data_IF_050855859009
#
_entry.id   IF_050855859009
#
_cell.length_a   1.000
_cell.length_b   1.000
_cell.length_c   1.000
_cell.angle_alpha   90.00
_cell.angle_beta   90.00
_cell.angle_gamma   90.00
#
_symmetry.space_group_name_H-M   'P 1'
#
loop_
_entity.id
_entity.type
_entity.pdbx_description
1 polymer ?
#
# COMPACT_ATOMS: atom_id res chain seq x y z
N UNK A 1 -3.84 3.89 11.39
CA UNK A 1 -3.61 3.70 9.85
C UNK A 1 -4.87 3.00 9.23
N UNK A 2 -5.39 3.62 8.18
CA UNK A 2 -5.99 2.80 7.02
C UNK A 2 -5.50 2.20 6.44
N UNK A 3 -5.94 1.01 5.65
CA UNK A 3 -5.41 0.22 4.02
C UNK A 3 -6.74 0.56 3.52
N UNK A 4 -6.93 1.06 2.88
CA UNK A 4 -8.02 0.61 1.49
C UNK A 4 -7.56 -0.58 0.62
N UNK A 5 -8.42 -1.53 0.51
CA UNK A 5 -8.25 -2.50 -0.54
C UNK A 5 -9.92 -2.30 -1.48
N UNK A 6 -9.50 -2.88 -2.75
CA UNK A 6 -10.40 -2.84 -4.01
C UNK A 6 -10.40 -3.72 -4.42
N UNK A 7 -11.20 -4.44 -5.13
CA UNK A 7 -10.62 -5.95 -5.53
C UNK A 7 -11.54 -5.91 -7.23
N UNK A 8 -10.31 -5.91 -7.85
CA UNK A 8 -11.55 -5.11 -9.45
C UNK A 8 -11.81 -6.74 -10.46
N UNK A 9 -10.85 -7.39 -10.09
CA UNK A 9 -11.74 -8.56 -11.07
C UNK A 9 -12.03 -9.84 -9.66
N UNK A 10 -12.77 -11.27 -10.01
CA UNK A 10 -13.30 -12.29 -9.13
C UNK A 10 -11.30 -12.69 -8.89
N UNK A 11 -10.78 -12.53 -9.65
CA UNK A 11 -9.13 -13.01 -9.57
C UNK A 11 -8.22 -12.74 -8.52
N UNK A 12 -7.26 -12.35 -8.95
CA UNK A 12 -5.93 -11.41 -8.10
C UNK A 12 -5.84 -10.29 -8.66
N UNK A 13 -6.61 -9.25 -8.96
CA UNK A 13 -6.12 -7.94 -9.28
C UNK A 13 -7.01 -7.02 -8.30
N UNK A 14 -5.90 -6.12 -7.38
CA UNK A 14 -6.24 -5.06 -6.24
C UNK A 14 -5.35 -4.11 -6.29
N UNK A 15 -6.22 -3.29 -5.70
CA UNK A 15 -5.83 -1.86 -5.14
C UNK A 15 -5.67 -1.49 -3.80
N UNK A 16 -4.27 -1.31 -3.42
CA UNK A 16 -3.98 -1.45 -2.57
C UNK A 16 -4.00 0.35 -2.13
N UNK A 17 -4.38 1.04 -1.30
CA UNK A 17 -4.15 2.42 -0.96
C UNK A 17 -3.85 2.26 0.36
N UNK A 18 -3.17 2.51 0.62
CA UNK A 18 -2.05 3.26 2.37
C UNK A 18 -2.47 4.17 2.39
N UNK A 19 -2.85 4.39 3.69
CA UNK A 19 -2.87 6.28 4.09
C UNK A 19 -2.51 6.47 5.40
N UNK A 20 -1.91 7.73 5.69
CA UNK A 20 -1.35 7.81 6.84
C UNK A 20 -2.78 7.92 8.16
N UNK A 21 -2.43 8.26 9.19
CA UNK A 21 -2.90 7.97 10.97
C UNK A 21 -3.44 8.92 11.22
N UNK A 22 -3.45 10.33 10.95
CA UNK A 22 -4.28 11.69 10.37
C UNK A 22 -4.67 11.63 9.47
N UNK A 23 -4.76 11.08 8.17
CA UNK A 23 -6.05 11.44 6.94
C UNK A 23 -6.72 11.00 7.61
N UNK A 24 -7.78 11.84 7.11
CA UNK A 24 -9.58 12.02 7.05
C UNK A 24 -10.22 10.32 6.38
N UNK A 25 -10.96 10.07 6.96
CA UNK A 25 -11.84 9.10 6.61
C UNK A 25 -12.23 8.56 5.23
N UNK A 26 -12.46 9.77 4.86
CA UNK A 26 -12.84 10.03 2.80
C UNK A 26 -12.01 10.96 2.26
N UNK A 27 -10.89 10.83 2.53
CA UNK A 27 -9.63 11.54 1.25
C UNK A 27 -9.51 10.74 -0.06
N UNK A 28 -9.61 11.50 -0.74
CA UNK A 28 -8.97 10.86 -2.15
C UNK A 28 -7.65 10.61 -1.98
N UNK A 29 -6.96 9.28 -3.46
CA UNK A 29 -5.63 8.89 -3.05
C UNK A 29 -4.63 9.25 -2.84
N UNK A 30 -4.88 10.35 -3.45
CA UNK A 30 -3.41 11.38 -3.54
C UNK A 30 -3.14 12.64 -1.97
N UNK A 31 -4.06 12.35 -0.96
CA UNK A 31 -3.54 12.80 -0.03
C UNK A 31 -2.01 12.51 0.69
N UNK A 32 -1.43 13.66 1.19
CA UNK A 32 -0.28 13.46 1.28
C UNK A 32 0.53 12.15 1.97
N UNK A 33 1.39 12.20 1.58
CA UNK A 33 1.79 10.25 2.31
C UNK A 33 1.36 9.20 1.93
N UNK A 34 0.19 9.47 1.52
CA UNK A 34 -0.65 8.08 1.24
C UNK A 34 0.14 7.49 -0.12
N UNK A 35 0.00 6.50 -0.80
CA UNK A 35 0.71 5.61 -1.49
C UNK A 35 -0.31 4.32 -1.74
N UNK A 36 -0.44 4.29 -2.84
CA UNK A 36 -1.40 3.43 -3.77
C UNK A 36 -0.43 2.42 -4.54
N UNK A 37 -0.87 1.12 -4.40
CA UNK A 37 -0.39 -0.13 -5.33
C UNK A 37 -1.05 -0.96 -6.16
N UNK A 38 -0.99 -1.34 -7.39
CA UNK A 38 -1.92 -2.16 -7.67
C UNK A 38 -1.19 -3.54 -8.39
N UNK A 39 -1.97 -4.49 -7.59
CA UNK A 39 -0.91 -5.48 -7.68
C UNK A 39 -1.99 -6.52 -9.10
N UNK A 40 -0.86 -7.27 -9.86
CA UNK A 40 -1.34 -8.41 -10.69
C UNK A 40 -2.71 -7.82 -11.74
N UNK A 41 -1.97 -7.18 -12.16
CA UNK A 41 -3.70 -6.14 -12.85
C UNK A 41 -4.26 -7.45 -14.17
N UNK A 42 -5.43 -8.41 -14.23
CA UNK A 42 -6.07 -8.42 -15.46
C UNK A 42 -7.48 -8.14 -15.38
N UNK A 43 -7.59 -6.98 -16.45
CA UNK A 43 -8.51 -6.12 -16.70
C UNK A 43 -9.39 -6.42 -18.27
N UNK A 44 -8.71 -7.03 -18.96
CA UNK A 44 -8.85 -7.69 -20.51
C UNK A 44 -8.41 -8.88 -20.93
N UNK A 45 -8.70 -9.14 -22.02
CA UNK A 45 -8.32 -10.46 -22.31
C UNK A 45 -8.68 -12.21 -22.45
N UNK A 46 -9.02 -12.61 -23.07
CA UNK A 46 -9.05 -14.21 -22.10
C UNK A 46 -7.45 -14.68 -21.92
N UNK A 47 -7.54 -15.78 -21.00
CA UNK A 47 -6.19 -16.06 -20.72
C UNK A 47 -6.09 -17.49 -21.19
N UNK A 48 -5.05 -17.56 -22.02
CA UNK A 48 -4.51 -19.24 -22.24
C UNK A 48 -3.49 -19.51 -21.36
N UNK A 49 -4.03 -20.72 -20.19
CA UNK A 49 -2.48 -20.73 -19.29
C UNK A 49 -1.57 -22.52 -19.75
N UNK A 50 -0.74 -22.07 -20.11
CA UNK A 50 0.12 -22.87 -20.55
C UNK A 50 0.07 -23.07 -21.89
N UNK A 51 -0.47 -23.65 -22.87
CA UNK A 51 -0.37 -23.67 -24.22
C UNK A 51 -2.03 -23.63 -24.89
N UNK A 52 -2.49 -23.28 -26.25
CA UNK A 52 -3.07 -23.43 -26.89
C UNK A 52 -4.14 -24.87 -26.57
N UNK A 53 -3.84 -25.74 -26.16
CA UNK A 53 -4.53 -26.97 -25.79
C UNK A 53 -4.88 -27.05 -24.11
N UNK A 54 -4.77 -26.29 -23.20
CA UNK A 54 -4.63 -26.91 -22.14
C UNK A 54 -5.50 -26.04 -20.81
N UNK A 55 -5.64 -24.85 -21.01
CA UNK A 55 -7.07 -24.06 -20.79
C UNK A 55 -7.06 -22.79 -21.13
N UNK A 56 -7.95 -22.44 -21.91
CA UNK A 56 -8.59 -21.17 -21.73
C UNK A 56 -9.19 -20.26 -21.06
N UNK A 57 -9.02 -19.79 -19.56
CA UNK A 57 -9.66 -19.14 -18.85
C UNK A 57 -10.35 -17.73 -19.17
N UNK A 58 -11.58 -17.44 -19.13
CA UNK A 58 -12.30 -16.45 -19.28
C UNK A 58 -12.99 -15.85 -17.82
N UNK A 59 -12.67 -14.70 -17.56
CA UNK A 59 -13.70 -14.13 -16.22
C UNK A 59 -15.00 -14.49 -16.49
N UNK A 60 -15.64 -14.90 -15.27
CA UNK A 60 -16.89 -15.29 -14.87
C UNK A 60 -17.47 -13.63 -15.36
N UNK A 61 -16.93 -12.95 -14.68
CA UNK A 61 -17.56 -11.81 -13.96
C UNK A 61 -16.84 -10.58 -14.74
N UNK A 62 -17.42 -9.50 -15.67
CA UNK A 62 -16.54 -8.39 -15.63
C UNK A 62 -15.69 -7.94 -14.91
N UNK A 63 -14.17 -7.69 -15.15
CA UNK A 63 -13.79 -6.54 -14.15
C UNK A 63 -13.97 -5.41 -14.28
N UNK A 64 -13.99 -4.39 -12.94
CA UNK A 64 -14.91 -3.34 -12.71
C UNK A 64 -14.09 -2.42 -13.27
N UNK A 65 -12.61 -2.26 -13.91
CA UNK A 65 -11.90 -1.58 -15.06
C UNK A 65 -12.08 -2.17 -16.52
N UNK A 66 -12.00 -1.19 -17.67
CA UNK A 66 -11.91 -1.76 -18.45
C UNK A 66 -10.35 -1.37 -19.61
N UNK A 67 -9.92 -0.29 -18.88
CA UNK A 67 -8.42 -0.01 -19.19
C UNK A 67 -7.39 0.47 -17.57
N UNK A 68 -6.22 0.25 -17.69
CA UNK A 68 -5.69 1.06 -17.34
C UNK A 68 -5.75 2.71 -16.90
N UNK A 69 -5.88 3.19 -17.97
CA UNK A 69 -6.06 4.21 -18.48
C UNK A 69 -6.74 5.13 -17.41
N UNK A 70 -8.13 4.65 -17.16
CA UNK A 70 -8.63 4.85 -16.22
C UNK A 70 -8.36 5.57 -14.63
N UNK A 71 -7.17 4.88 -14.35
CA UNK A 71 -6.58 5.24 -13.35
C UNK A 71 -5.22 5.23 -12.87
N UNK A 72 -4.55 5.86 -14.14
CA UNK A 72 -2.96 5.49 -14.61
C UNK A 72 -2.67 7.01 -13.31
N UNK A 73 -3.14 8.04 -13.29
CA UNK A 73 -3.14 8.90 -12.50
C UNK A 73 -2.81 9.09 -10.78
N UNK A 74 -3.54 7.90 -10.31
CA UNK A 74 -4.09 7.32 -8.95
C UNK A 74 -3.22 6.50 -8.56
N UNK A 75 -1.88 5.82 -9.31
CA UNK A 75 -1.32 4.51 -9.06
C UNK A 75 0.02 5.03 -8.99
N UNK A 76 0.56 4.95 -7.89
CA UNK A 76 2.11 5.30 -7.75
C UNK A 76 3.04 3.92 -8.23
N UNK A 77 2.45 2.72 -8.20
CA UNK A 77 3.00 1.30 -8.72
C UNK A 77 2.43 0.33 -8.53
N UNK A 78 2.56 -0.23 -9.59
CA UNK A 78 2.52 -1.45 -10.15
C UNK A 78 3.16 -2.41 -9.24
N UNK A 79 2.75 -4.12 -8.93
CA UNK A 79 3.05 -4.80 -8.48
C UNK A 79 2.72 -6.28 -9.16
N UNK A 80 3.71 -6.31 -10.19
CA UNK A 80 3.75 -8.49 -10.83
C UNK A 80 4.23 -9.42 -10.01
N UNK A 81 3.57 -10.67 -9.66
CA UNK A 81 3.77 -11.08 -8.48
C UNK A 81 4.57 -12.52 -9.68
N UNK A 82 4.30 -13.28 -10.56
CA UNK A 82 4.62 -13.75 -11.48
C UNK A 82 4.11 -13.90 -12.66
N UNK A 83 4.87 -14.68 -13.95
CA UNK A 83 4.86 -14.59 -15.28
C UNK A 83 3.69 -15.03 -16.07
N UNK A 84 2.64 -15.80 -14.71
CA UNK A 84 1.43 -16.27 -15.56
C UNK A 84 0.76 -15.18 -15.90
N UNK A 85 -0.02 -15.39 -16.85
CA UNK A 85 -1.00 -14.85 -18.04
C UNK A 85 -2.38 -14.30 -16.57
N UNK A 86 -2.77 -14.47 -15.82
CA UNK A 86 -3.53 -14.39 -15.01
C UNK A 86 -3.26 -13.44 -14.50
N UNK A 87 -1.76 -13.22 -14.19
CA UNK A 87 -1.06 -11.92 -13.08
C UNK A 87 -0.35 -11.29 -13.90
N UNK A 88 0.64 -11.80 -14.92
CA UNK A 88 1.18 -10.88 -16.18
C UNK A 88 0.58 -10.47 -17.09
N UNK A 89 -0.79 -9.97 -17.47
CA UNK A 89 -1.20 -9.65 -18.42
C UNK A 89 -0.89 -8.74 -19.28
N UNK A 90 -0.43 -9.25 -20.68
CA UNK A 90 -0.05 -8.18 -21.28
C UNK A 90 -0.68 -7.46 -22.27
N UNK A 91 -2.16 -7.63 -22.37
CA UNK A 91 -3.43 -6.97 -23.10
C UNK A 91 -3.96 -5.60 -21.71
N UNK A 92 -3.86 -5.76 -20.97
CA UNK A 92 -3.72 -4.96 -19.42
C UNK A 92 -2.64 -4.56 -19.05
N UNK A 93 -1.75 -4.50 -19.28
CA UNK A 93 -0.19 -3.94 -18.95
C UNK A 93 0.13 -3.05 -20.00
N UNK A 94 0.27 -3.12 -21.39
CA UNK A 94 0.20 -2.44 -22.32
C UNK A 94 -1.06 -1.65 -23.09
N UNK A 95 -2.06 -1.56 -22.11
CA UNK A 95 -3.04 -0.54 -22.12
C UNK A 95 -2.57 1.06 -21.66
N UNK A 96 -1.40 0.82 -21.03
CA UNK A 96 -0.73 1.77 -20.51
C UNK A 96 0.08 2.55 -21.39
N UNK A 97 0.03 3.59 -21.38
CA UNK A 97 1.00 4.87 -22.60
C UNK A 97 2.60 4.03 -22.28
N UNK A 98 3.13 3.71 -23.26
CA UNK A 98 4.38 3.39 -23.96
C UNK A 98 5.57 4.69 -22.78
N UNK A 99 5.45 5.55 -22.98
CA UNK A 99 5.75 6.94 -21.94
C UNK A 99 5.39 6.92 -20.47
N UNK A 100 4.28 5.40 -20.30
CA UNK A 100 3.77 5.22 -18.87
C UNK A 100 4.82 6.05 -17.45
N UNK A 101 4.60 6.13 -16.57
CA UNK A 101 5.33 7.41 -15.45
C UNK A 101 5.07 6.27 -14.01
N UNK A 102 3.88 5.40 -13.85
CA UNK A 102 3.73 4.33 -13.18
C UNK A 102 4.88 3.53 -12.85
N UNK A 103 5.88 2.96 -11.49
CA UNK A 103 6.76 2.10 -11.94
C UNK A 103 6.05 0.70 -11.76
N UNK A 104 6.97 -0.17 -12.35
CA UNK A 104 6.51 -1.52 -12.19
C UNK A 104 7.65 -2.60 -11.74
N UNK A 105 7.52 -3.25 -10.68
CA UNK A 105 8.51 -4.23 -9.50
C UNK A 105 7.55 -5.64 -10.02
N UNK A 106 8.49 -5.97 -10.84
CA UNK A 106 8.11 -7.33 -11.18
C UNK A 106 9.44 -8.65 -11.03
N UNK A 107 9.04 -9.83 -10.47
CA UNK A 107 9.38 -10.88 -10.14
C UNK A 107 10.20 -11.06 -11.44
N UNK A 108 11.64 -11.92 -11.21
CA UNK A 108 12.40 -11.79 -12.18
C UNK A 108 11.93 -12.18 -14.05
N UNK A 109 11.06 -13.09 -13.56
CA UNK A 109 10.63 -14.43 -15.21
C UNK A 109 9.26 -12.86 -15.57
N UNK A 110 8.24 -12.32 -14.77
CA UNK A 110 7.80 -11.73 -15.12
C UNK A 110 8.48 -10.02 -15.63
N UNK A 111 9.26 -9.48 -14.99
CA UNK A 111 10.05 -8.24 -15.33
C UNK A 111 10.71 -9.14 -16.63
N UNK A 112 11.73 -9.97 -16.97
CA UNK A 112 11.67 -10.54 -18.20
C UNK A 112 10.46 -10.46 -19.49
N UNK A 113 9.51 -10.81 -18.98
CA UNK A 113 8.33 -11.28 -19.99
C UNK A 113 7.54 -9.75 -20.47
N UNK A 114 7.83 -9.03 -19.35
CA UNK A 114 7.56 -7.61 -19.39
C UNK A 114 8.36 -6.58 -20.57
N UNK A 115 9.56 -6.88 -20.52
CA UNK A 115 10.49 -6.51 -21.05
C UNK A 115 10.53 -7.23 -22.40
N UNK A 116 10.23 -7.94 -22.78
CA UNK A 116 10.07 -8.88 -24.06
C UNK A 116 9.28 -8.20 -25.11
N UNK A 117 8.26 -7.77 -24.58
CA UNK A 117 7.16 -6.95 -25.10
C UNK A 117 7.36 -5.67 -25.91
N UNK A 118 8.54 -5.26 -25.54
CA UNK A 118 9.27 -4.02 -26.05
C UNK A 118 7.69 -2.86 -26.28
N UNK A 119 6.92 -2.69 -25.45
CA UNK A 119 6.20 -1.54 -25.38
C UNK A 119 6.61 -0.20 -24.16
N UNK A 120 7.11 -0.85 -23.39
CA UNK A 120 7.55 0.33 -22.43
C UNK A 120 8.80 1.24 -22.61
N UNK A 121 9.12 2.25 -22.87
CA UNK A 121 9.92 3.03 -23.63
C UNK A 121 11.20 3.36 -22.56
N UNK A 122 10.83 4.14 -21.44
CA UNK A 122 11.25 4.71 -20.03
C UNK A 122 12.39 3.56 -19.58
N UNK A 123 13.74 4.50 -19.64
CA UNK A 123 14.25 3.11 -18.87
C UNK A 123 14.24 3.62 -17.37
N UNK A 124 14.08 2.19 -16.65
CA UNK A 124 13.85 1.93 -15.16
C UNK A 124 12.60 1.71 -14.90
N UNK A 125 11.40 1.93 -16.11
CA UNK A 125 10.04 1.53 -15.73
C UNK A 125 9.59 0.37 -15.13
N UNK A 126 10.69 -0.62 -15.90
CA UNK A 126 10.16 -1.81 -15.35
C UNK A 126 11.44 -2.62 -14.33
N UNK A 127 11.08 -2.83 -13.17
CA UNK A 127 12.22 -3.03 -12.15
C UNK A 127 12.31 -4.26 -11.99
N UNK A 128 13.40 -5.22 -11.15
CA UNK A 128 13.16 -6.15 -11.04
C UNK A 128 12.91 -6.53 -9.42
N UNK A 129 11.82 -7.63 -9.02
CA UNK A 129 11.74 -7.84 -7.56
C UNK A 129 12.42 -9.07 -7.13
N UNK A 130 14.19 -9.04 -6.60
CA UNK A 130 14.83 -10.01 -6.64
C UNK A 130 14.59 -10.75 -5.18
N UNK A 131 14.61 -11.81 -5.10
CA UNK A 131 14.15 -13.08 -4.37
C UNK A 131 15.22 -12.25 -2.57
N UNK A 132 14.22 -12.54 -1.94
CA UNK A 132 14.69 -12.12 -0.51
C UNK A 132 15.57 -12.91 0.03
N UNK A 133 16.72 -12.12 0.43
CA UNK A 133 17.69 -12.86 1.06
C UNK A 133 18.29 -12.29 2.25
N UNK A 134 17.98 -12.82 3.93
CA UNK A 134 18.02 -12.05 5.01
C UNK A 134 19.39 -11.42 5.27
N UNK A 135 20.17 -11.86 4.42
CA UNK A 135 22.00 -11.39 4.58
C UNK A 135 22.20 -10.47 3.49
N UNK A 136 21.02 -10.11 3.07
CA UNK A 136 21.45 -9.17 2.03
C UNK A 136 20.29 -8.06 1.79
N UNK A 137 20.69 -6.85 2.30
CA UNK A 137 18.95 -5.89 2.95
C UNK A 137 18.67 -5.59 1.28
N UNK A 138 19.67 -5.39 0.39
CA UNK A 138 19.39 -5.11 -1.42
C UNK A 138 18.61 -5.81 -1.96
N UNK A 139 17.89 -6.67 -1.05
CA UNK A 139 16.95 -8.11 -1.96
C UNK A 139 15.06 -7.17 -0.98
N UNK A 140 15.49 -5.98 -0.42
CA UNK A 140 14.36 -5.78 -0.05
C UNK A 140 14.04 -4.13 -0.72
N UNK A 141 13.46 -4.16 -1.67
CA UNK A 141 13.12 -2.93 -2.18
C UNK A 141 12.24 -1.22 -1.37
N UNK A 142 13.16 -0.76 -0.86
CA UNK A 142 12.60 0.46 -0.36
C UNK A 142 12.61 2.02 -1.46
N UNK A 143 11.21 2.26 -0.95
CA UNK A 143 10.81 3.70 -1.43
C UNK A 143 10.61 4.49 -0.24
N UNK A 144 11.24 5.63 -0.39
CA UNK A 144 11.18 6.52 0.55
C UNK A 144 10.17 7.57 -0.25
N UNK A 145 9.00 8.00 1.20
CA UNK A 145 8.28 8.67 1.06
C UNK A 145 8.85 10.22 1.65
N UNK A 146 8.17 10.87 0.98
CA UNK A 146 8.86 12.68 1.32
C UNK A 146 7.78 12.85 2.65
N UNK A 147 8.85 13.67 3.64
CA UNK A 147 8.64 14.09 4.84
C UNK A 147 7.67 15.39 4.57
N UNK A 148 6.66 15.69 5.59
CA UNK A 148 5.64 16.62 5.07
C UNK A 148 6.44 18.32 5.20
N UNK A 149 7.46 18.14 5.96
CA UNK A 149 8.61 19.34 6.57
C UNK A 149 9.26 19.02 6.84
N UNK A 150 10.25 20.25 6.77
CA UNK A 150 11.83 19.95 7.33
C UNK A 150 12.07 19.28 8.81
N UNK A 151 10.82 19.13 9.48
CA UNK A 151 10.76 18.41 10.99
C UNK A 151 10.08 17.20 10.89
N UNK A 152 9.59 17.15 9.86
CA UNK A 152 9.44 15.71 9.73
C UNK A 152 10.41 14.14 9.80
N UNK A 153 9.98 13.11 9.61
CA UNK A 153 10.86 11.83 9.72
C UNK A 153 10.24 11.53 8.22
N UNK A 154 11.05 11.30 7.25
CA UNK A 154 11.35 10.79 5.76
C UNK A 154 9.78 9.23 6.52
N UNK A 155 9.03 9.09 5.45
CA UNK A 155 8.38 7.73 5.33
C UNK A 155 8.72 6.36 4.92
N UNK A 156 8.70 5.79 4.30
CA UNK A 156 9.20 4.18 3.74
C UNK A 156 7.86 2.97 3.38
N UNK A 157 8.61 2.16 2.15
CA UNK A 157 7.88 1.56 2.05
C UNK A 157 8.62 0.76 1.49
N UNK A 158 8.29 -0.73 1.65
CA UNK A 158 9.52 -1.77 1.54
C UNK A 158 8.89 -2.92 1.11
N UNK A 159 8.98 -3.74 -0.18
CA UNK A 159 8.49 -4.41 -0.52
C UNK A 159 9.70 -5.62 -1.05
N UNK A 160 9.65 -7.19 -0.42
CA UNK A 160 10.26 -8.06 -0.69
C UNK A 160 9.50 -9.44 -1.23
N UNK A 161 10.00 -10.27 -2.42
CA UNK A 161 10.05 -10.90 -2.83
C UNK A 161 10.20 -13.09 -2.43
N UNK A 162 9.34 -13.22 -2.03
CA UNK A 162 10.01 -14.04 -0.70
C UNK A 162 9.15 -16.00 -2.13
N UNK A 163 10.44 -15.93 -2.54
CA UNK A 163 10.65 -17.06 -3.12
C UNK A 163 10.78 -18.42 -2.95
N UNK A 164 9.73 -19.85 -3.49
CA UNK A 164 10.17 -20.97 -2.97
C UNK A 164 11.27 -21.26 -4.13
N UNK A 165 12.32 -21.93 -3.47
CA UNK A 165 13.59 -22.40 -4.35
C UNK A 165 13.18 -23.75 -5.10
N UNK A 166 12.00 -24.71 -5.16
CA UNK A 166 11.99 -26.13 -5.65
C UNK A 166 10.53 -26.27 -5.95
N UNK A 167 10.09 -24.79 -6.73
CA UNK A 167 8.75 -24.85 -7.26
C UNK A 167 9.27 -24.92 -8.71
N UNK A 168 8.77 -26.24 -9.42
CA UNK A 168 9.13 -26.27 -10.91
C UNK A 168 7.68 -25.64 -11.46
N UNK A 169 6.34 -25.34 -10.86
CA UNK A 169 5.45 -24.41 -11.61
C UNK A 169 5.39 -23.07 -11.39
N UNK A 170 6.51 -22.80 -10.23
CA UNK A 170 6.84 -21.16 -10.40
C UNK A 170 5.29 -20.87 -9.90
N UNK A 171 4.01 -20.97 -9.09
CA UNK A 171 3.10 -20.76 -8.67
C UNK A 171 3.15 -20.47 -7.14
N UNK A 172 4.02 -20.61 -6.24
CA UNK A 172 3.98 -20.30 -4.89
C UNK A 172 5.49 -19.40 -4.21
N UNK A 173 4.88 -18.15 -4.14
CA UNK A 173 5.93 -17.18 -3.75
C UNK A 173 5.09 -16.29 -2.67
N UNK A 174 5.39 -15.19 -2.11
CA UNK A 174 5.10 -14.34 -1.69
C UNK A 174 5.62 -12.72 -1.75
N UNK A 175 4.51 -11.63 -2.40
CA UNK A 175 4.98 -10.80 -2.22
C UNK A 175 4.48 -9.91 -0.43
N UNK A 176 5.98 -9.80 0.78
CA UNK A 176 5.33 -9.00 1.30
C UNK A 176 5.75 -7.27 1.17
N UNK A 177 4.86 -6.33 1.90
CA UNK A 177 5.04 -4.82 1.53
C UNK A 177 4.66 -4.17 2.77
N UNK A 178 5.35 -3.88 3.40
CA UNK A 178 5.57 -2.17 4.63
C UNK A 178 5.06 -1.17 4.14
N UNK A 179 4.33 -0.53 5.30
CA UNK A 179 3.94 1.02 4.79
C UNK A 179 3.88 1.36 6.22
N UNK A 180 4.99 2.51 6.38
CA UNK A 180 5.36 3.87 7.11
C UNK A 180 4.99 4.83 6.88
N UNK A 181 3.76 5.69 7.17
CA UNK A 181 4.05 6.90 6.61
C UNK A 181 5.13 7.75 7.24
N UNK A 182 5.31 8.91 6.46
CA UNK A 182 6.66 10.03 7.20
C UNK A 182 5.48 10.80 8.10
N UNK A 183 6.26 10.89 8.80
CA UNK A 183 6.65 11.23 10.49
C UNK A 183 5.60 12.38 10.26
N UNK A 184 4.41 12.29 11.47
CA UNK A 184 4.01 13.69 12.38
C UNK A 184 3.80 14.05 13.61
N UNK A 185 4.06 15.62 13.23
CA UNK A 185 3.84 16.02 14.75
C UNK A 185 2.55 15.95 15.70
N UNK A 186 1.66 15.22 14.87
CA UNK A 186 0.40 15.06 15.46
C UNK A 186 0.54 13.25 16.28
N UNK A 187 1.99 12.69 16.17
CA UNK A 187 1.48 11.04 16.52
C UNK A 187 2.75 11.38 18.00
N UNK A 188 2.58 10.99 18.92
CA UNK A 188 3.62 11.11 19.62
C UNK A 188 4.25 9.94 20.02
N UNK A 189 5.34 10.12 20.91
CA UNK A 189 6.72 8.89 20.75
C UNK A 189 5.60 7.19 20.85
N UNK A 190 4.64 7.40 21.70
CA UNK A 190 4.12 6.35 22.48
C UNK A 190 3.26 5.41 21.04
N UNK A 191 3.38 6.40 20.04
CA UNK A 191 2.61 6.14 18.12
C UNK A 191 0.58 6.03 18.46
N UNK A 192 1.15 7.13 20.15
CA UNK A 192 -0.70 7.83 19.50
C UNK A 192 -0.94 8.87 18.38
N UNK A 193 -1.89 9.48 17.52
CA UNK A 193 -2.12 10.35 16.52
C UNK A 193 -3.45 10.99 17.13
N UNK A 194 -3.48 11.86 16.62
CA UNK A 194 -4.58 12.62 16.53
C UNK A 194 -4.75 13.40 15.36
N UNK A 195 -6.15 12.67 14.90
CA UNK A 195 -6.73 13.03 13.69
C UNK A 195 -6.97 14.58 12.90
N UNK A 196 -7.05 14.70 11.98
CA UNK A 196 -7.39 16.12 11.62
C UNK A 196 -9.08 16.09 11.59
N UNK A 197 -9.88 15.35 11.85
CA UNK A 197 -10.95 15.59 11.65
C UNK A 197 -11.28 15.55 13.30
N UNK A 198 -10.56 15.66 14.37
CA UNK A 198 -10.90 15.80 15.66
C UNK A 198 -10.45 16.66 16.38
N UNK A 199 -9.21 17.93 15.56
CA UNK A 199 -9.00 19.42 16.04
C UNK A 199 -9.96 20.39 15.71
N UNK A 200 -10.13 20.79 17.08
CA UNK A 200 -11.27 21.93 17.20
C UNK A 200 -11.22 23.13 16.06
N UNK A 201 -11.96 23.12 14.92
CA UNK A 201 -12.10 24.06 13.87
C UNK A 201 -11.89 25.73 15.04
N UNK A 202 -10.70 25.87 15.03
CA UNK A 202 -10.11 27.00 16.07
C UNK A 202 -10.97 28.55 14.75
N UNK A 203 -11.90 28.74 14.82
CA UNK A 203 -12.94 29.79 14.39
C UNK A 203 -12.05 31.11 14.13
N UNK A 204 -11.33 32.22 13.34
CA UNK A 204 -10.66 33.03 13.55
C UNK A 204 -11.15 34.10 14.28
N UNK A 205 -10.71 34.56 15.30
CA UNK A 205 -11.47 35.61 15.95
C UNK A 205 -11.27 37.22 15.29
N UNK A 206 -12.28 37.32 14.75
CA UNK A 206 -12.18 38.37 13.49
C UNK A 206 -12.79 38.58 12.25
N UNK A 207 -13.91 38.35 12.54
CA UNK A 207 -15.31 38.41 11.19
C UNK A 207 -16.77 38.71 12.09
N UNK A 208 -16.94 39.97 12.35
CA UNK A 208 -18.13 40.27 13.05
C UNK A 208 -19.18 40.34 11.57
N UNK A 209 -19.93 39.43 11.53
CA UNK A 209 -20.81 39.83 10.65
C UNK A 209 -22.26 40.65 11.48
N UNK A 210 -22.77 41.81 11.35
CA UNK A 210 -24.51 42.17 12.05
C UNK A 210 -25.17 41.07 12.30
N UNK A 211 -26.32 41.24 13.19
CA UNK A 211 -27.06 39.93 13.28
C UNK A 211 -28.69 40.82 12.27
N UNK A 212 -28.74 40.22 11.66
CA UNK A 212 -30.17 40.28 11.31
C UNK A 212 -31.94 39.72 11.40
N UNK A 213 -32.64 40.38 11.69
CA UNK A 213 -34.08 40.66 12.91
C UNK A 213 -34.98 39.44 12.80
N UNK A 214 -35.36 38.60 13.54
CA UNK A 214 -36.71 38.43 13.86
C UNK A 214 -36.73 36.78 13.39
N UNK A 215 -37.62 35.48 14.07
CA UNK A 215 -38.41 35.64 14.89
C UNK A 215 -38.25 34.32 15.97
N UNK A 216 -38.76 33.58 16.82
CA UNK A 216 -39.60 33.78 17.23
C UNK A 216 -39.90 33.63 18.96
N UNK A 217 -40.99 33.69 19.31
CA UNK A 217 -41.29 34.08 20.63
C UNK A 217 -41.62 32.89 21.57
N UNK A 218 -41.10 32.64 23.18
CA UNK A 218 -42.04 32.16 23.76
C UNK A 218 -41.30 32.74 24.91
N UNK A 219 -41.82 33.17 26.16
CA UNK A 219 -42.02 33.87 27.46
C UNK A 219 -42.21 32.39 28.31
N UNK A 220 -41.49 32.26 29.60
CA UNK A 220 -42.02 33.25 30.85
C UNK A 220 -41.14 34.10 31.72
N UNK A 221 -41.15 35.36 31.99
CA UNK A 221 -41.36 35.30 33.48
C UNK A 221 -40.58 35.08 34.42
N UNK A 222 -40.49 35.71 35.64
CA UNK A 222 -40.37 37.30 36.40
C UNK A 222 -39.01 37.71 36.96
N UNK A 223 -39.22 39.09 37.51
CA UNK A 223 -38.50 39.51 38.84
C UNK A 223 -36.76 38.94 38.57
N UNK A 224 -35.91 39.95 39.26
CA UNK A 224 -35.73 40.95 39.48
C UNK A 224 -34.52 41.96 39.73
N UNK A 225 -34.25 43.63 39.69
CA UNK A 225 -33.07 44.06 39.63
C UNK A 225 -31.75 44.36 40.38
N UNK A 226 -30.79 44.72 40.25
CA UNK A 226 -30.05 45.63 40.72
C UNK A 226 -28.21 45.80 40.78
N UNK A 227 -27.73 47.10 40.65
CA UNK A 227 -26.39 47.56 40.66
C UNK A 227 -25.67 47.31 39.32
N UNK A 228 -25.47 48.35 38.53
CA UNK A 228 -24.65 49.93 38.66
C UNK A 228 -23.53 49.69 39.17
N UNK A 229 -22.97 51.27 38.73
CA UNK A 229 -21.91 51.32 38.18
C UNK A 229 -20.46 50.74 37.36
N UNK A 230 -19.88 51.16 36.16
CA UNK A 230 -18.92 52.69 36.21
C UNK A 230 -17.79 52.38 36.57
N UNK A 231 -16.54 52.93 36.26
CA UNK A 231 -16.26 53.44 35.13
C UNK A 231 -14.62 53.49 34.58
N UNK A 232 -14.40 54.28 33.24
CA UNK A 232 -13.00 54.88 33.34
C UNK A 232 -11.82 54.53 33.58
N UNK A 233 -10.46 55.12 32.81
CA UNK A 233 -9.96 55.65 31.87
C UNK A 233 -9.04 55.20 31.39
N UNK A 234 -8.62 55.12 29.70
CA UNK A 234 -7.56 55.84 28.96
C UNK A 234 -6.23 55.64 29.24
N UNK A 235 -5.47 55.02 27.88
CA UNK A 235 -4.02 55.79 27.19
C UNK A 235 -3.00 56.06 27.95
N UNK A 236 -1.62 55.63 27.57
CA UNK A 236 -1.29 55.20 25.74
C UNK A 236 0.49 54.74 25.62
N UNK A 237 0.44 54.12 24.99
CA UNK A 237 1.95 53.83 23.90
C UNK A 237 3.28 54.84 24.23
N UNK A 238 4.27 54.40 24.29
CA UNK A 238 5.41 54.82 23.28
C UNK A 238 5.98 53.85 22.44
N UNK A 239 6.40 54.29 21.31
CA UNK A 239 7.57 53.92 20.25
C UNK A 239 9.09 54.12 19.98
N UNK A 240 9.65 53.03 19.55
CA UNK A 240 10.93 53.53 18.61
C UNK A 240 11.27 52.10 17.74
N UNK A 241 12.40 51.95 17.15
CA UNK A 241 12.38 52.85 16.46
C UNK A 241 14.20 52.13 15.72
N UNK A 242 14.55 52.30 14.11
CA UNK A 242 15.56 51.57 13.58
C UNK A 242 17.04 52.24 13.86
N UNK A 243 18.06 51.65 13.14
CA UNK A 243 18.71 52.38 12.02
C UNK A 243 19.48 51.13 11.03
N UNK A 244 20.11 51.35 10.30
CA UNK A 244 20.89 51.30 9.04
C UNK A 244 21.85 50.78 8.72
N UNK A 245 22.27 49.94 7.60
CA UNK A 245 24.07 49.57 6.97
C UNK A 245 24.79 50.10 6.62
N UNK A 246 26.32 49.79 6.24
CA UNK A 246 26.58 50.26 5.13
C UNK A 246 27.40 49.02 4.14
N UNK A 247 27.05 49.62 2.61
CA UNK A 247 27.40 48.93 1.47
C UNK A 247 29.64 48.85 0.91
N UNK A 248 29.57 48.27 -0.10
CA UNK A 248 30.74 48.31 -0.63
C UNK A 248 31.54 46.80 -1.55
N UNK A 249 32.06 46.98 -2.76
CA UNK A 249 32.15 47.44 -3.98
C UNK A 249 32.81 46.60 -4.52
N UNK A 250 32.78 46.53 -6.23
CA UNK A 250 32.76 45.73 -7.48
C UNK A 250 34.31 46.09 -7.97
N UNK A 251 34.86 44.81 -8.42
CA UNK A 251 36.30 44.98 -8.99
C UNK A 251 36.43 43.59 -10.44
N UNK A 252 37.59 44.25 -10.99
CA UNK A 252 37.83 42.95 -11.82
C UNK A 252 39.23 42.64 -12.28
N UNK A 253 40.03 42.22 -13.26
CA UNK A 253 39.95 41.55 -14.46
C UNK A 253 41.37 40.35 -15.30
N UNK A 254 40.59 39.48 -15.42
CA UNK A 254 41.31 38.11 -16.22
C UNK A 254 41.83 37.56 -15.28
N UNK A 255 42.27 35.95 -16.28
CA UNK A 255 42.18 35.70 -17.49
C UNK A 255 42.28 33.73 -17.96
N UNK A 256 41.16 33.85 -19.17
CA UNK A 256 41.71 32.88 -20.35
C UNK A 256 41.79 31.35 -19.76
N UNK A 257 40.52 30.80 -20.04
CA UNK A 257 40.77 29.38 -21.28
C UNK A 257 39.50 28.64 -21.32
N UNK A 258 39.18 27.61 -22.12
CA UNK A 258 38.22 27.62 -22.99
C UNK A 258 38.80 26.34 -23.73
N UNK A 259 37.39 25.63 -24.32
CA UNK A 259 36.65 25.11 -23.50
C UNK A 259 35.93 23.01 -23.66
N UNK A 260 35.22 22.92 -22.67
CA UNK A 260 34.91 21.39 -22.76
C UNK A 260 33.45 21.59 -22.62
N UNK A 261 32.70 20.44 -23.12
CA UNK A 261 31.43 20.37 -23.93
C UNK A 261 30.48 20.39 -22.51
N UNK A 262 29.39 20.52 -22.72
CA UNK A 262 28.32 20.98 -21.31
C UNK A 262 27.61 19.60 -21.52
N UNK A 263 27.24 18.20 -20.97
CA UNK A 263 26.22 17.44 -20.73
C UNK A 263 26.11 17.89 -18.97
N UNK A 264 24.38 18.05 -18.90
CA UNK A 264 24.09 18.24 -17.65
C UNK A 264 24.28 17.56 -16.67
N UNK A 265 24.91 17.16 -16.09
CA UNK A 265 25.09 16.12 -14.54
C UNK A 265 24.37 16.69 -13.53
N UNK A 266 23.06 16.38 -12.98
CA UNK A 266 22.35 16.18 -12.17
C UNK A 266 23.57 15.87 -10.60
N UNK A 267 23.70 17.28 -9.98
CA UNK A 267 24.70 16.96 -8.83
C UNK A 267 24.36 15.95 -8.29
N UNK A 268 24.92 14.97 -7.99
CA UNK A 268 24.89 13.61 -6.81
C UNK A 268 25.29 14.35 -5.75
N UNK A 269 23.62 14.41 -4.97
CA UNK A 269 23.83 14.86 -3.90
C UNK A 269 23.76 13.72 -2.73
N UNK A 270 25.50 13.71 -2.49
CA UNK A 270 26.52 13.39 -1.41
C UNK A 270 25.04 13.42 0.03
N UNK A 271 25.19 12.94 0.37
CA UNK A 271 23.75 13.05 1.83
C UNK A 271 24.48 13.40 2.84
N UNK A 272 24.65 15.25 3.39
CA UNK A 272 24.51 15.72 4.06
C UNK A 272 24.14 14.78 5.54
N UNK A 273 24.51 14.96 6.63
CA UNK A 273 24.34 14.45 7.96
C UNK A 273 23.23 15.21 8.23
N UNK A 274 21.80 15.21 7.86
CA UNK A 274 20.72 15.83 8.34
C UNK A 274 20.59 14.36 9.24
N UNK A 275 20.40 15.10 10.58
CA UNK A 275 19.97 13.95 11.32
C UNK A 275 18.74 13.19 10.92
N UNK A 276 18.59 12.34 10.81
CA UNK A 276 17.45 11.68 10.34
C UNK A 276 16.14 12.00 11.99
N UNK A 277 15.30 12.35 12.02
CA UNK A 277 14.12 12.46 12.58
C UNK A 277 13.66 10.96 12.98
N UNK A 278 13.36 10.50 13.91
CA UNK A 278 13.12 9.30 14.33
C UNK A 278 11.79 9.19 13.92
N UNK A 279 10.88 8.30 13.17
CA UNK A 279 10.12 7.97 12.90
C UNK A 279 9.44 7.21 13.46
N UNK A 280 8.36 7.90 14.58
CA UNK A 280 7.33 6.69 15.63
C UNK A 280 5.65 6.25 15.09
N UNK A 281 5.75 6.44 13.68
CA UNK A 281 4.72 6.11 13.51
C UNK A 281 4.42 4.33 13.18
N UNK A 282 3.17 3.47 13.43
CA UNK A 282 3.22 2.22 13.34
C UNK A 282 3.25 2.03 12.06
N UNK A 283 3.46 0.83 11.96
CA UNK A 283 3.48 0.43 10.52
C UNK A 283 2.87 -0.94 9.99
N UNK A 284 2.08 -0.64 7.94
CA UNK A 284 1.14 -1.73 8.00
C UNK A 284 1.81 -2.69 7.32
N UNK A 285 1.48 -3.81 6.81
CA UNK A 285 2.22 -5.18 6.81
C UNK A 285 1.08 -5.68 5.76
N UNK A 286 1.28 -6.37 4.25
CA UNK A 286 0.66 -7.25 3.56
C UNK A 286 1.45 -8.43 2.95
N UNK A 287 1.17 -9.49 3.31
CA UNK A 287 1.19 -10.92 2.58
C UNK A 287 0.80 -10.90 1.62
N UNK A 288 0.81 -10.98 0.39
CA UNK A 288 0.45 -11.56 -0.66
C UNK A 288 0.61 -12.75 -1.98
N UNK A 289 -0.16 -13.93 -1.14
CA UNK A 289 0.43 -14.90 -1.63
C UNK A 289 -0.67 -16.24 -2.36
N UNK A 290 -1.20 -15.17 -3.74
CA UNK A 290 -2.41 -16.03 -4.15
C UNK A 290 -3.07 -17.46 -4.14
N UNK A 291 -1.42 -18.01 -4.65
CA UNK A 291 -1.51 -19.93 -4.76
C UNK A 291 -0.63 -20.14 -3.25
N UNK A 292 -0.45 -19.05 -2.16
CA UNK A 292 0.59 -19.74 -1.40
C UNK A 292 2.17 -19.75 -1.40
N UNK A 293 2.44 -20.31 0.03
CA UNK A 293 4.25 -20.79 -0.22
C UNK A 293 4.21 -21.60 0.72
N UNK A 294 5.18 -21.93 1.23
CA UNK A 294 5.69 -23.00 2.29
C UNK A 294 5.98 -22.10 3.88
N UNK A 295 5.47 -22.11 4.57
CA UNK A 295 5.35 -20.55 5.39
C UNK A 295 6.86 -20.76 6.43
N UNK A 296 7.55 -22.00 6.49
CA UNK A 296 8.53 -21.80 6.88
C UNK A 296 10.07 -20.90 5.88
N UNK A 297 9.37 -20.49 4.82
CA UNK A 297 10.53 -20.14 4.45
C UNK A 297 9.76 -18.03 4.49
N UNK A 298 8.68 -17.92 5.34
CA UNK A 298 8.34 -16.89 5.42
C UNK A 298 9.68 -16.19 7.18
N UNK A 299 10.10 -17.09 8.00
CA UNK A 299 10.75 -17.30 8.87
C UNK A 299 11.94 -16.28 8.59
N UNK A 300 12.94 -16.10 7.96
CA UNK A 300 13.85 -15.21 7.45
C UNK A 300 13.97 -13.75 7.35
N UNK A 301 12.30 -13.92 6.65
CA UNK A 301 12.11 -12.56 6.84
C UNK A 301 11.12 -11.81 8.25
N UNK A 302 10.16 -12.86 8.62
CA UNK A 302 9.71 -12.25 9.41
C UNK A 302 10.73 -11.92 10.40
N UNK A 303 12.17 -12.87 10.86
CA UNK A 303 12.92 -12.78 12.29
C UNK A 303 13.81 -11.68 11.30
N UNK A 304 14.11 -11.12 10.75
CA UNK A 304 15.30 -10.04 10.37
C UNK A 304 14.77 -8.96 9.72
N UNK A 305 13.26 -8.67 9.02
CA UNK A 305 13.25 -7.61 9.26
C UNK A 305 11.60 -7.35 9.53
N UNK A 306 10.49 -7.90 9.41
CA UNK A 306 9.17 -7.47 10.12
C UNK A 306 8.75 -7.32 11.21
N UNK A 307 9.64 -8.59 12.39
CA UNK A 307 9.51 -8.10 13.79
C UNK A 307 10.41 -7.05 14.10
N UNK A 308 11.06 -5.96 13.26
CA UNK A 308 11.93 -5.29 14.08
C UNK A 308 10.91 -3.82 13.53
N UNK A 309 9.77 -3.90 13.06
CA UNK A 309 9.42 -2.63 12.35
C UNK A 309 8.04 -2.80 13.49
N UNK A 310 7.76 -1.35 14.01
CA UNK A 310 6.90 -0.77 14.90
C UNK A 310 4.85 -1.40 14.24
N UNK A 311 4.85 -2.26 15.37
CA UNK A 311 3.57 -2.85 15.19
C UNK A 311 2.97 -3.58 13.79
N UNK A 312 4.22 -3.91 12.77
CA UNK A 312 4.28 -4.96 11.60
C UNK A 312 3.66 -6.20 11.85
N UNK A 313 3.97 -6.68 13.02
CA UNK A 313 2.62 -8.02 13.45
C UNK A 313 1.61 -7.55 14.78
N UNK A 314 0.79 -8.23 14.39
CA UNK A 314 0.20 -9.50 13.46
C UNK A 314 0.28 -9.00 11.61
N UNK A 315 0.53 -9.27 11.14
CA UNK A 315 0.07 -8.34 9.80
C UNK A 315 -1.17 -8.15 9.93
N UNK A 316 -1.21 -6.70 9.15
CA UNK A 316 -2.21 -6.29 9.02
C UNK A 316 -3.18 -7.24 7.87
N UNK A 317 -2.65 -7.31 6.64
CA UNK A 317 -3.08 -7.99 5.56
C UNK A 317 -2.59 -9.13 5.38
N UNK A 318 -3.71 -10.30 4.79
CA UNK A 318 -3.00 -11.80 3.81
C UNK A 318 -4.16 -11.55 2.84
N UNK A 319 -3.55 -11.91 1.62
CA UNK A 319 -4.11 -11.85 0.21
C UNK A 319 -3.99 -13.45 0.00
N UNK A 320 -4.86 -14.20 0.45
CA UNK A 320 -4.87 -15.60 0.21
C UNK A 320 -5.64 -16.72 -0.32
N UNK A 321 -5.97 -17.54 -1.23
CA UNK A 321 -6.77 -18.41 -1.62
C UNK A 321 -7.38 -19.42 -0.63
N UNK A 322 -8.82 -19.47 -0.87
CA UNK A 322 -9.58 -20.14 0.23
C UNK A 322 -9.77 -22.01 -0.86
N UNK A 323 -10.11 -21.78 -1.66
CA UNK A 323 -9.57 -22.81 -2.52
C UNK A 323 -8.76 -23.86 -2.34
N UNK A 324 -8.49 -24.81 -2.33
CA UNK A 324 -7.48 -25.95 -2.36
C UNK A 324 -7.44 -26.39 -3.86
N UNK A 325 -6.61 -26.33 -4.73
CA UNK A 325 -6.15 -26.43 -6.61
C UNK A 325 -4.99 -27.43 -6.54
N UNK A 326 -5.37 -28.29 -6.80
CA UNK A 326 -4.16 -29.14 -7.11
C UNK A 326 -4.45 -30.55 -8.58
N UNK A 327 -3.32 -30.74 -8.91
CA UNK A 327 -3.10 -31.63 -10.39
C UNK A 327 -2.54 -32.47 -9.46
N UNK A 328 -2.66 -33.52 -10.72
CA UNK A 328 -1.87 -34.77 -10.28
C UNK A 328 -0.32 -34.65 -10.02
N UNK A 329 0.27 -35.14 -9.08
CA UNK A 329 2.11 -35.04 -8.53
C UNK A 329 3.09 -34.67 -9.82
N UNK A 330 2.71 -35.70 -10.81
CA UNK A 330 3.55 -35.91 -12.14
C UNK A 330 3.10 -34.85 -12.91
N UNK A 331 1.79 -34.10 -12.77
CA UNK A 331 1.65 -32.73 -13.70
C UNK A 331 1.64 -31.76 -12.71
N UNK A 332 2.93 -31.83 -11.91
CA UNK A 332 2.65 -30.21 -11.28
C UNK A 332 2.81 -29.98 -9.36
N UNK A 333 1.20 -30.99 -9.08
CA UNK A 333 0.97 -31.33 -7.48
C UNK A 333 0.05 -30.13 -7.56
N UNK A 334 0.45 -29.29 -6.27
CA UNK A 334 -0.27 -27.96 -5.72
C UNK A 334 -0.28 -27.35 -6.91
N UNK A 335 -1.43 -26.39 -6.74
CA UNK A 335 -1.82 -24.97 -7.83
C UNK A 335 -1.66 -23.84 -6.73
N UNK A 336 -2.75 -24.01 -5.90
CA UNK A 336 -2.81 -23.20 -4.81
C UNK A 336 -3.43 -24.01 -3.41
N UNK A 337 -2.60 -23.92 -2.44
CA UNK A 337 -2.55 -24.48 -1.34
C UNK A 337 -3.91 -24.06 -0.60
N UNK A 338 -4.89 -22.92 -0.88
CA UNK A 338 -5.64 -22.59 -0.11
C UNK A 338 -6.16 -22.74 1.20
N UNK A 339 -7.17 -23.18 1.96
CA UNK A 339 -7.33 -22.58 3.24
C UNK A 339 -6.24 -23.40 4.28
N UNK A 340 -5.61 -24.82 3.60
CA UNK A 340 -5.13 -25.15 4.61
C UNK A 340 -3.76 -24.61 4.45
N UNK A 341 -2.77 -24.39 3.29
CA UNK A 341 -1.96 -23.61 3.31
C UNK A 341 -2.04 -22.19 4.27
N UNK A 342 -3.37 -21.43 4.07
CA UNK A 342 -3.03 -19.92 4.88
C UNK A 342 -3.22 -20.36 6.03
N UNK A 343 -3.62 -21.50 6.68
CA UNK A 343 -3.80 -21.77 8.24
C UNK A 343 -2.46 -22.19 8.78
N UNK A 344 -1.23 -22.59 7.77
CA UNK A 344 0.14 -22.66 8.60
C UNK A 344 0.93 -21.47 8.12
N UNK A 345 0.30 -20.80 7.57
CA UNK A 345 1.03 -19.04 7.36
C UNK A 345 0.63 -18.54 8.55
N UNK A 346 -0.94 -18.63 9.12
CA UNK A 346 -1.06 -17.86 10.20
C UNK A 346 -0.84 -18.86 11.46
N UNK A 347 -0.33 -19.62 11.62
CA UNK A 347 0.81 -20.29 12.32
C UNK A 347 2.04 -20.04 12.69
N UNK A 348 2.91 -19.71 11.73
CA UNK A 348 4.08 -18.76 11.61
C UNK A 348 3.50 -17.20 11.82
N UNK A 349 3.31 -16.85 11.24
CA UNK A 349 2.89 -15.11 11.73
C UNK A 349 1.65 -14.96 11.84
N UNK A 350 1.00 -14.57 13.25
CA UNK A 350 -0.72 -14.14 13.08
C UNK A 350 -1.11 -12.87 12.35
N UNK A 351 -2.29 -13.02 11.88
CA UNK A 351 -3.09 -12.14 10.83
C UNK A 351 -4.07 -11.36 11.22
N UNK A 352 -4.40 -10.29 11.13
CA UNK A 352 -6.00 -9.66 12.14
C UNK A 352 -6.76 -9.91 10.46
N UNK A 353 -6.53 -10.02 8.84
CA UNK A 353 -7.38 -9.89 7.76
C UNK A 353 -6.74 -10.69 7.08
N UNK A 354 -7.37 -11.70 6.86
CA UNK A 354 -7.64 -12.80 5.41
C UNK A 354 -8.37 -12.68 4.79
N UNK A 355 -8.14 -11.92 3.48
CA UNK A 355 -8.89 -11.70 1.95
C UNK A 355 -8.69 -12.60 1.23
N UNK A 356 -9.72 -13.43 0.55
CA UNK A 356 -9.61 -14.06 -0.15
C UNK A 356 -8.85 -13.64 -1.57
N UNK A 357 -8.49 -14.47 -2.21
CA UNK A 357 -7.72 -14.00 -3.53
C UNK A 357 -7.71 -15.21 -5.05
N UNK A 358 -7.51 -14.97 -5.72
CA UNK A 358 -7.38 -16.27 -6.91
C UNK A 358 -8.38 -17.34 -6.55
N UNK A 359 -9.78 -17.00 -6.09
CA UNK A 359 -10.88 -17.91 -5.63
C UNK A 359 -12.03 -18.41 -6.67
N UNK A 360 -11.66 -17.61 -8.03
CA UNK A 360 -12.69 -17.42 -9.14
C UNK A 360 -12.56 -18.81 -9.20
N UNK A 361 -13.99 -18.72 -9.90
CA UNK A 361 -14.23 -20.23 -10.65
C UNK A 361 -14.54 -20.00 -11.91
N UNK A 362 -12.92 -20.58 -12.98
CA UNK A 362 -12.76 -20.40 -14.12
C UNK A 362 -13.76 -21.10 -15.27
N UNK A 363 -13.97 -20.90 -15.54
CA UNK A 363 -14.61 -21.71 -16.42
C UNK A 363 -13.33 -22.39 -18.08
N UNK A 364 -13.19 -23.71 -18.22
CA UNK A 364 -11.63 -24.32 -17.97
C UNK A 364 -11.76 -25.31 -18.93
N UNK A 365 -12.05 -24.82 -20.10
CA UNK A 365 -11.83 -25.77 -21.30
C UNK A 365 -10.66 -26.05 -22.10
N UNK A 366 -10.59 -27.54 -22.00
CA UNK A 366 -8.99 -28.15 -22.41
C UNK A 366 -8.75 -29.67 -21.64
N UNK A 367 -7.42 -30.40 -21.95
CA UNK A 367 -7.83 -31.99 -21.75
C UNK A 367 -6.61 -32.03 -20.56
N UNK A 368 -6.02 -30.97 -19.92
CA UNK A 368 -5.31 -30.59 -18.22
C UNK A 368 -6.55 -30.38 -17.41
N UNK A 369 -7.26 -29.77 -17.37
CA UNK A 369 -8.47 -28.87 -16.57
C UNK A 369 -9.51 -30.43 -15.90
N UNK A 370 -10.12 -30.98 -16.88
CA UNK A 370 -10.00 -32.29 -16.58
C UNK A 370 -9.71 -33.08 -15.27
N UNK A 371 -8.56 -33.04 -15.21
CA UNK A 371 -7.70 -33.57 -13.83
C UNK A 371 -7.24 -32.59 -12.61
N UNK A 372 -7.87 -31.26 -12.56
CA UNK A 372 -7.81 -30.53 -11.89
C UNK A 372 -8.97 -30.64 -10.45
N UNK A 373 -8.48 -31.05 -8.87
CA UNK A 373 -8.91 -30.81 -7.95
C UNK A 373 -9.22 -29.90 -7.63
N UNK A 374 -10.35 -29.49 -7.30
CA UNK A 374 -10.40 -27.94 -6.34
C UNK A 374 -11.06 -28.78 -5.57
N UNK A 375 -10.86 -28.39 -4.59
CA UNK A 375 -11.86 -28.61 -2.80
C UNK A 375 -12.11 -26.61 -2.83
N UNK A 376 -13.41 -26.94 -2.47
CA UNK A 376 -13.65 -25.25 -1.73
C UNK A 376 -13.64 -25.59 -0.21
N UNK A 377 -13.88 -23.73 0.32
CA UNK A 377 -13.49 -23.37 1.76
C UNK A 377 -14.33 -22.21 1.59
N UNK A 378 -15.66 -22.42 2.77
CA UNK A 378 -16.48 -21.00 2.82
C UNK A 378 -15.91 -20.32 3.78
N UNK A 379 -16.16 -19.68 4.25
CA UNK A 379 -15.41 -18.19 5.17
C UNK A 379 -15.89 -19.23 6.89
N UNK A 380 -16.77 -19.36 6.96
CA UNK A 380 -16.90 -20.72 8.44
C UNK A 380 -16.14 -21.15 8.36
N UNK A 381 -16.09 -21.94 7.58
CA UNK A 381 -14.84 -23.53 7.65
C UNK A 381 -13.30 -23.06 8.15
N UNK A 382 -13.06 -21.84 7.05
CA UNK A 382 -11.90 -20.95 7.46
C UNK A 382 -11.85 -20.59 8.93
N UNK A 383 -12.97 -20.15 9.39
CA UNK A 383 -12.96 -19.47 10.76
C UNK A 383 -13.16 -20.67 11.61
N UNK A 384 -13.42 -21.95 11.41
CA UNK A 384 -13.75 -23.38 12.19
C UNK A 384 -12.27 -23.77 11.98
N UNK A 385 -11.49 -23.83 11.23
CA UNK A 385 -10.13 -24.61 11.24
C UNK A 385 -9.19 -23.17 12.06
N UNK A 386 -9.34 -22.30 11.44
CA UNK A 386 -8.72 -20.90 12.75
C UNK A 386 -8.88 -21.00 14.05
N UNK A 387 -9.99 -21.37 14.89
CA UNK A 387 -10.25 -21.49 15.53
C UNK A 387 -9.92 -23.13 16.69
N UNK A 388 -9.63 -23.77 15.37
CA UNK A 388 -8.77 -25.09 16.12
C UNK A 388 -7.52 -25.30 16.18
N UNK A 389 -6.52 -23.92 15.99
CA UNK A 389 -5.54 -24.22 15.97
C UNK A 389 -4.72 -23.94 17.43
N UNK A 390 -4.42 -25.12 18.08
CA UNK A 390 -4.13 -25.34 19.04
C UNK A 390 -2.50 -25.37 19.42
N UNK A 391 -1.91 -25.39 20.93
CA UNK A 391 -0.92 -25.86 21.16
C UNK A 391 0.00 -24.45 21.32
N UNK A 392 1.18 -24.59 21.53
CA UNK A 392 1.90 -23.26 21.83
C UNK A 392 1.84 -22.35 21.00
N UNK A 393 1.18 -22.13 19.99
CA UNK A 393 0.66 -21.25 18.95
C UNK A 393 -1.00 -20.66 19.56
N UNK A 394 -1.61 -20.90 20.53
CA UNK A 394 -3.08 -21.24 20.62
C UNK A 394 -3.67 -20.02 20.94
N UNK A 395 -3.37 -18.67 20.44
CA UNK A 395 -4.08 -17.15 20.58
C UNK A 395 -3.58 -16.47 19.24
N UNK A 396 -2.73 -17.32 18.31
CA UNK A 396 -3.01 -16.54 16.65
C UNK A 396 -4.03 -17.22 16.34
N UNK A 397 -4.32 -16.85 14.77
CA UNK A 397 -5.35 -16.99 13.85
C UNK A 397 -6.82 -16.94 14.45
N UNK A 398 -7.23 -17.13 16.14
CA UNK A 398 -8.38 -16.64 16.56
C UNK A 398 -9.04 -15.37 16.56
N UNK A 399 -8.15 -14.59 16.03
CA UNK A 399 -9.26 -12.95 15.81
C UNK A 399 -8.48 -12.78 14.01
N UNK A 400 -8.09 -13.26 13.42
CA UNK A 400 -7.94 -13.40 12.15
C UNK A 400 -9.40 -13.06 11.32
N UNK A 401 -10.19 -11.45 10.64
CA UNK A 401 -11.15 -11.61 10.44
C UNK A 401 -10.93 -12.06 8.81
N UNK A 402 -12.02 -13.31 8.22
CA UNK A 402 -11.93 -13.78 6.72
C UNK A 402 -12.87 -13.16 5.61
N UNK A 403 -12.45 -13.01 4.90
CA UNK A 403 -13.65 -12.01 3.79
C UNK A 403 -13.54 -11.60 2.60
N UNK A 404 -14.66 -12.39 1.30
CA UNK A 404 -14.02 -12.42 0.42
C UNK A 404 -14.85 -10.85 -0.24
N UNK A 405 -14.48 -10.43 -1.27
CA UNK A 405 -14.68 -8.95 -1.12
C UNK A 405 -15.22 -8.57 -2.78
N UNK A 406 -15.14 -9.80 -3.53
CA UNK A 406 -15.63 -9.78 -4.64
C UNK A 406 -15.38 -8.46 -5.54
N UNK A 407 -15.51 -9.07 -7.54
CA UNK A 407 -15.66 -8.33 -8.30
C UNK A 407 -15.97 -6.66 -7.48
N UNK A 408 -15.05 -5.59 -7.59
CA UNK A 408 -15.91 -4.28 -7.32
C UNK A 408 -15.58 -4.05 -5.65
N UNK A 409 -15.92 -5.15 -4.63
CA UNK A 409 -15.73 -5.42 -3.37
C UNK A 409 -14.64 -4.26 -2.92
N UNK A 410 -15.04 -2.93 -1.95
CA UNK A 410 -13.99 -2.04 -1.49
C UNK A 410 -13.86 -2.05 -0.09
N UNK A 411 -12.88 -2.30 1.50
CA UNK A 411 -12.89 -2.57 1.98
C UNK A 411 -11.54 -1.72 2.83
N UNK A 412 -12.18 -1.12 3.99
CA UNK A 412 -10.98 -0.07 4.63
C UNK A 412 -10.79 -1.23 5.47
N UNK A 413 -9.41 -1.47 6.31
CA UNK A 413 -8.58 -2.15 6.93
C UNK A 413 -8.29 -1.39 7.95
N UNK A 414 -8.32 -1.22 9.36
CA UNK A 414 -7.05 -0.75 10.28
C UNK A 414 -5.79 -1.31 10.83
N UNK A 415 -4.59 -0.86 10.73
CA UNK A 415 -4.01 -1.60 11.95
C UNK A 415 -3.48 -1.07 12.73
N UNK A 416 -3.17 -1.67 14.03
CA UNK A 416 -3.44 -1.39 15.52
C UNK A 416 -2.05 -0.94 15.88
#
# INVERSE_FOLDING_TARGET
MPLTVRQLNADTSFILTFQPSFAPNHCNPTFPGSYTILIDPWLSGSTTVFHHKFATSTHTTAPTLQSLKEIEDDIDLIIISQDKPDHCNEETLCSLPKLNRTRILATPKAAKKIRSWNHFERPGIVEELTPYHASIPETVTRIPLDPYSSASAEGEITIANIATKTDLTRLHNAIAITFCPPGTLMTAPDGSTVSLSDLPVIARPGTSQPPSPTSSRKRPSVASPNGIFKAISNFPQPSSSSPTSPDSAIGKLGTLSRPSTSGAQRPSTASGLSKRHPNYENVLSVLYTPHGIDASLLRPYIENHLSLLPRAIPITAMFHALNLESNPKVLGGTVSSGAPGGIEIVKEVDVRYWIAAHDEVKDNGGWATKWITSQKFDVEEVIRMLRGIGGIAGEKGKRTIVEILGTGGVRTLRGG
#
